data_IF_945334992074
#
_entry.id   IF_945334992074
#
_cell.length_a   1.000
_cell.length_b   1.000
_cell.length_c   1.000
_cell.angle_alpha   90.00
_cell.angle_beta   90.00
_cell.angle_gamma   90.00
#
_symmetry.space_group_name_H-M   'P 1'
#
loop_
_entity.id
_entity.type
_entity.pdbx_description
1 polymer ?
2 non-polymer ?
3 non-polymer ?
4 water ?
#
# COMPACT_ATOMS: atom_id res chain seq x y z
N UNK A 25 8.64 -17.95 14.94
CA UNK A 25 8.99 -16.73 14.23
C UNK A 25 8.26 -16.67 12.88
N UNK A 26 8.35 -17.75 12.11
CA UNK A 26 7.61 -17.80 10.84
C UNK A 26 6.16 -17.51 11.17
N UNK A 27 5.77 -17.81 12.40
CA UNK A 27 4.36 -17.61 12.80
C UNK A 27 4.09 -16.12 12.70
N UNK A 28 5.12 -15.32 12.94
CA UNK A 28 4.95 -13.85 12.84
C UNK A 28 4.78 -13.54 11.35
N UNK A 29 5.56 -14.20 10.50
CA UNK A 29 5.37 -14.01 9.03
C UNK A 29 3.94 -14.45 8.68
N UNK A 30 3.49 -15.56 9.25
CA UNK A 30 2.13 -16.08 8.95
C UNK A 30 1.08 -15.15 9.56
N UNK A 31 1.32 -14.65 10.77
CA UNK A 31 0.38 -13.69 11.41
C UNK A 31 0.23 -12.44 10.54
N UNK A 32 1.35 -11.86 10.07
CA UNK A 32 1.31 -10.66 9.24
C UNK A 32 0.51 -10.91 7.96
N UNK A 33 0.71 -12.06 7.33
CA UNK A 33 -0.01 -12.36 6.09
C UNK A 33 -1.50 -12.50 6.34
N UNK A 34 -1.87 -13.25 7.37
CA UNK A 34 -3.29 -13.38 7.71
C UNK A 34 -3.88 -12.04 8.12
N UNK A 35 -3.09 -11.22 8.84
CA UNK A 35 -3.55 -9.87 9.18
C UNK A 35 -3.68 -9.01 7.94
N UNK A 36 -2.71 -9.10 7.03
CA UNK A 36 -2.74 -8.27 5.83
C UNK A 36 -3.98 -8.56 4.99
N UNK A 37 -4.27 -9.84 4.75
CA UNK A 37 -5.41 -10.18 3.91
C UNK A 37 -6.73 -9.76 4.56
N UNK A 38 -6.92 -10.14 5.83
CA UNK A 38 -8.18 -9.87 6.50
C UNK A 38 -8.45 -8.37 6.58
N UNK A 39 -7.44 -7.58 6.91
CA UNK A 39 -7.63 -6.15 7.09
C UNK A 39 -7.70 -5.40 5.78
N UNK A 40 -7.03 -5.91 4.73
CA UNK A 40 -7.01 -5.21 3.45
C UNK A 40 -8.13 -5.68 2.52
N UNK A 41 -8.42 -6.97 2.48
CA UNK A 41 -9.33 -7.53 1.48
C UNK A 41 -10.49 -8.29 2.09
N UNK A 42 -10.24 -9.34 2.88
CA UNK A 42 -11.31 -10.20 3.35
C UNK A 42 -11.73 -9.96 4.78
N UNK A 43 -12.73 -9.13 4.99
CA UNK A 43 -13.21 -8.86 6.34
C UNK A 43 -14.74 -8.87 6.36
N UNK A 44 -15.35 -8.18 5.40
CA UNK A 44 -16.79 -8.20 5.28
C UNK A 44 -17.29 -9.56 4.79
N UNK A 45 -16.42 -10.34 4.15
CA UNK A 45 -16.71 -11.73 3.82
C UNK A 45 -16.42 -12.67 4.99
N UNK A 46 -15.56 -12.27 5.92
CA UNK A 46 -15.27 -13.06 7.11
C UNK A 46 -16.22 -12.76 8.26
N UNK A 47 -17.05 -11.73 8.14
CA UNK A 47 -18.01 -11.37 9.17
C UNK A 47 -17.54 -10.29 10.12
N UNK A 48 -16.29 -9.84 10.00
CA UNK A 48 -15.74 -8.89 10.95
C UNK A 48 -16.52 -7.57 10.90
N UNK A 49 -16.65 -6.89 12.04
CA UNK A 49 -17.32 -5.59 12.05
C UNK A 49 -16.35 -4.43 11.83
N UNK A 50 -16.05 -4.12 10.57
CA UNK A 50 -15.11 -3.08 10.22
C UNK A 50 -15.87 -1.81 9.84
N UNK A 51 -15.32 -0.66 10.25
CA UNK A 51 -15.93 0.61 9.93
C UNK A 51 -15.42 1.20 8.62
N UNK A 52 -16.06 2.29 8.20
CA UNK A 52 -15.69 2.97 6.96
C UNK A 52 -14.27 3.53 7.00
N UNK A 53 -13.62 3.50 8.16
CA UNK A 53 -12.24 3.93 8.29
C UNK A 53 -11.27 2.75 8.32
N UNK A 54 -11.76 1.54 8.13
CA UNK A 54 -10.93 0.35 8.11
C UNK A 54 -10.47 -0.15 9.46
N UNK A 55 -11.07 0.31 10.55
CA UNK A 55 -10.72 -0.17 11.88
C UNK A 55 -11.67 -1.28 12.30
N UNK A 56 -11.09 -2.34 12.87
CA UNK A 56 -11.83 -3.49 13.34
C UNK A 56 -11.38 -3.80 14.76
N UNK A 57 -12.27 -4.25 15.68
CA UNK A 57 -11.83 -4.68 17.00
C UNK A 57 -10.89 -5.88 16.87
N UNK A 58 -9.71 -5.82 17.48
CA UNK A 58 -8.70 -6.89 17.31
C UNK A 58 -9.20 -8.24 17.84
N UNK A 59 -9.89 -8.23 18.97
CA UNK A 59 -10.38 -9.47 19.58
C UNK A 59 -11.31 -10.24 18.67
N UNK A 60 -12.27 -9.56 18.06
CA UNK A 60 -13.20 -10.20 17.12
C UNK A 60 -12.43 -10.85 15.97
N UNK A 61 -11.33 -10.24 15.55
CA UNK A 61 -10.48 -10.84 14.50
C UNK A 61 -9.74 -12.05 15.05
N UNK A 62 -9.18 -11.94 16.26
CA UNK A 62 -8.36 -13.03 16.82
C UNK A 62 -9.28 -14.17 17.27
N UNK A 63 -10.58 -13.99 17.09
CA UNK A 63 -11.56 -15.06 17.40
C UNK A 63 -11.80 -15.88 16.14
N UNK A 64 -11.39 -15.36 14.97
CA UNK A 64 -11.61 -16.05 13.68
C UNK A 64 -10.78 -17.33 13.62
N UNK A 65 -11.24 -18.34 12.86
CA UNK A 65 -10.55 -19.61 12.76
C UNK A 65 -9.04 -19.48 12.58
N UNK A 66 -8.61 -18.66 11.63
CA UNK A 66 -7.17 -18.54 11.32
C UNK A 66 -6.44 -17.77 12.42
N UNK A 67 -7.18 -17.01 13.22
CA UNK A 67 -6.54 -16.13 14.22
C UNK A 67 -6.57 -16.75 15.62
N UNK A 68 -7.40 -17.77 15.84
CA UNK A 68 -7.60 -18.38 17.18
C UNK A 68 -6.29 -18.95 17.78
N UNK A 69 -5.19 -18.94 17.05
CA UNK A 69 -3.96 -19.44 17.66
C UNK A 69 -3.01 -18.33 18.02
N UNK A 70 -3.48 -17.10 18.03
CA UNK A 70 -2.55 -15.97 18.27
C UNK A 70 -2.98 -15.13 19.48
N UNK A 71 -2.00 -14.58 20.19
CA UNK A 71 -2.29 -13.75 21.39
C UNK A 71 -2.19 -12.27 21.03
N UNK A 72 -2.89 -11.41 21.77
CA UNK A 72 -2.80 -9.98 21.52
C UNK A 72 -1.38 -9.44 21.63
N UNK A 73 -0.47 -10.12 22.35
CA UNK A 73 0.93 -9.67 22.35
C UNK A 73 1.65 -10.10 21.08
N UNK A 74 1.27 -11.25 20.52
CA UNK A 74 1.81 -11.65 19.24
C UNK A 74 1.49 -10.59 18.19
N UNK A 75 0.21 -10.23 18.09
CA UNK A 75 -0.20 -9.17 17.18
C UNK A 75 0.51 -7.87 17.51
N UNK A 76 0.64 -7.57 18.81
CA UNK A 76 1.35 -6.37 19.23
C UNK A 76 2.81 -6.39 18.77
N UNK A 77 3.43 -7.57 18.83
CA UNK A 77 4.81 -7.69 18.36
C UNK A 77 4.91 -7.39 16.87
N UNK A 78 4.02 -7.99 16.07
CA UNK A 78 4.05 -7.79 14.62
C UNK A 78 3.83 -6.32 14.28
N UNK A 79 2.98 -5.63 15.05
CA UNK A 79 2.65 -4.24 14.73
C UNK A 79 3.86 -3.34 14.95
N UNK A 80 4.64 -3.60 16.01
CA UNK A 80 5.74 -2.70 16.36
C UNK A 80 7.05 -3.05 15.68
N UNK A 81 7.33 -4.33 15.42
CA UNK A 81 8.56 -4.71 14.74
C UNK A 81 8.44 -4.69 13.23
N UNK A 82 7.27 -4.34 12.69
CA UNK A 82 7.10 -4.27 11.25
C UNK A 82 7.78 -3.03 10.71
N UNK A 83 8.65 -3.21 9.72
CA UNK A 83 9.46 -2.11 9.19
C UNK A 83 8.68 -1.17 8.28
N UNK A 84 7.59 -1.65 7.67
CA UNK A 84 6.79 -0.82 6.77
C UNK A 84 5.58 -0.20 7.45
N UNK A 85 5.39 -0.44 8.74
CA UNK A 85 4.22 0.04 9.48
C UNK A 85 2.93 -0.24 8.72
N UNK A 86 2.76 -1.50 8.32
CA UNK A 86 1.57 -1.89 7.57
C UNK A 86 0.30 -1.69 8.38
N UNK A 87 0.38 -1.83 9.70
CA UNK A 87 -0.80 -1.83 10.56
C UNK A 87 -0.71 -0.72 11.60
N UNK A 88 -1.85 -0.10 11.87
CA UNK A 88 -1.99 0.88 12.93
C UNK A 88 -2.86 0.30 14.04
N UNK A 89 -2.53 0.68 15.28
CA UNK A 89 -3.26 0.23 16.46
C UNK A 89 -3.77 1.43 17.22
N UNK A 90 -5.01 1.34 17.69
CA UNK A 90 -5.63 2.41 18.46
C UNK A 90 -6.31 1.82 19.69
N UNK A 91 -6.33 2.62 20.76
CA UNK A 91 -6.69 2.10 22.07
C UNK A 91 -8.15 1.62 22.10
N UNK A 92 -9.06 2.37 21.47
CA UNK A 92 -10.46 2.04 21.59
C UNK A 92 -10.93 2.21 23.03
N UNK A 93 -11.94 1.45 23.39
CA UNK A 93 -12.47 1.43 24.75
C UNK A 93 -12.39 0.00 25.30
N UNK A 94 -12.68 -0.22 26.59
CA UNK A 94 -12.70 -1.59 27.11
C UNK A 94 -13.83 -2.45 26.56
N UNK A 95 -14.96 -1.86 26.14
CA UNK A 95 -16.06 -2.65 25.59
C UNK A 95 -15.73 -3.21 24.21
N UNK A 96 -14.72 -2.66 23.52
CA UNK A 96 -14.30 -3.18 22.23
C UNK A 96 -12.86 -3.66 22.20
N UNK A 97 -12.01 -3.18 23.10
CA UNK A 97 -10.60 -3.50 23.04
C UNK A 97 -9.87 -2.63 22.05
N UNK A 98 -8.69 -3.10 21.64
CA UNK A 98 -7.86 -2.35 20.72
C UNK A 98 -8.42 -2.40 19.30
N UNK A 99 -8.39 -1.25 18.62
CA UNK A 99 -8.75 -1.18 17.20
C UNK A 99 -7.50 -1.34 16.36
N UNK A 100 -7.58 -2.21 15.34
CA UNK A 100 -6.44 -2.50 14.48
C UNK A 100 -6.86 -2.29 13.03
N UNK A 101 -6.00 -1.65 12.25
CA UNK A 101 -6.25 -1.42 10.83
C UNK A 101 -5.00 -1.73 10.03
N UNK A 102 -5.15 -1.73 8.71
CA UNK A 102 -4.04 -1.64 7.78
C UNK A 102 -3.95 -0.21 7.28
N UNK A 103 -2.73 0.28 7.13
CA UNK A 103 -2.57 1.67 6.73
C UNK A 103 -2.85 1.89 5.25
N UNK A 104 -2.64 0.87 4.41
CA UNK A 104 -2.89 1.00 2.98
C UNK A 104 -3.02 -0.40 2.38
N UNK A 105 -3.34 -0.44 1.09
CA UNK A 105 -3.38 -1.68 0.35
C UNK A 105 -4.72 -2.36 0.29
N UNK A 106 -5.82 -1.63 0.45
CA UNK A 106 -7.12 -2.23 0.68
C UNK A 106 -7.82 -2.57 -0.62
N UNK A 107 -8.44 -3.75 -0.64
CA UNK A 107 -9.44 -4.08 -1.64
C UNK A 107 -10.84 -3.61 -1.23
N UNK A 108 -11.05 -3.43 0.07
CA UNK A 108 -12.34 -3.04 0.60
C UNK A 108 -12.56 -1.54 0.44
N UNK A 109 -13.83 -1.14 0.39
CA UNK A 109 -14.18 0.28 0.37
C UNK A 109 -14.13 0.80 1.80
N UNK A 110 -13.16 1.67 2.08
CA UNK A 110 -13.01 2.29 3.39
C UNK A 110 -12.93 3.80 3.19
N UNK A 111 -14.04 4.46 2.87
CA UNK A 111 -13.97 5.88 2.49
C UNK A 111 -13.37 6.77 3.57
N UNK A 112 -13.58 6.47 4.84
CA UNK A 112 -13.13 7.31 5.95
C UNK A 112 -11.73 6.96 6.44
N UNK A 113 -10.97 6.17 5.67
CA UNK A 113 -9.62 5.81 6.06
C UNK A 113 -8.73 7.06 6.09
N UNK A 114 -7.79 7.06 7.04
CA UNK A 114 -6.88 8.19 7.22
C UNK A 114 -5.93 8.30 6.03
N UNK A 115 -6.11 9.32 5.21
CA UNK A 115 -5.25 9.56 4.06
C UNK A 115 -5.03 11.06 3.91
N UNK A 116 -3.79 11.45 3.62
CA UNK A 116 -3.47 12.85 3.40
C UNK A 116 -3.65 13.16 1.92
N UNK A 117 -4.65 13.96 1.53
CA UNK A 117 -4.88 14.26 0.10
C UNK A 117 -3.83 15.23 -0.41
N UNK A 118 -3.14 14.82 -1.49
CA UNK A 118 -2.09 15.63 -2.11
C UNK A 118 -2.71 16.35 -3.30
N UNK A 119 -3.29 17.52 -3.04
CA UNK A 119 -4.19 18.15 -3.98
C UNK A 119 -3.50 19.17 -4.89
N UNK A 120 -2.35 19.69 -4.50
CA UNK A 120 -1.58 20.59 -5.35
C UNK A 120 -0.20 20.00 -5.58
N UNK A 121 0.42 20.27 -6.74
CA UNK A 121 1.74 19.68 -7.03
C UNK A 121 2.81 20.03 -6.00
N UNK A 122 2.62 21.07 -5.21
CA UNK A 122 3.62 21.47 -4.22
C UNK A 122 3.57 20.63 -2.96
N UNK A 123 2.47 19.90 -2.73
CA UNK A 123 2.39 18.98 -1.61
C UNK A 123 2.96 17.60 -1.94
N UNK A 124 3.23 17.33 -3.21
CA UNK A 124 3.70 16.02 -3.63
C UNK A 124 5.11 15.76 -3.08
N UNK A 125 5.49 14.50 -2.96
CA UNK A 125 6.83 14.18 -2.48
C UNK A 125 7.88 14.51 -3.54
N UNK A 126 9.16 14.53 -3.17
CA UNK A 126 10.21 14.86 -4.15
C UNK A 126 10.15 14.05 -5.43
N UNK A 127 10.02 12.73 -5.35
CA UNK A 127 9.93 11.91 -6.55
C UNK A 127 8.94 10.77 -6.32
N UNK A 128 8.04 10.59 -7.29
CA UNK A 128 7.10 9.47 -7.30
C UNK A 128 7.72 8.34 -8.12
N UNK A 129 7.77 7.14 -7.54
CA UNK A 129 8.49 6.03 -8.18
C UNK A 129 7.81 4.71 -7.81
N UNK A 130 7.51 3.91 -8.83
CA UNK A 130 6.97 2.57 -8.67
C UNK A 130 7.99 1.56 -9.13
N UNK A 131 8.33 0.60 -8.26
CA UNK A 131 9.25 -0.47 -8.59
C UNK A 131 8.47 -1.74 -8.88
N UNK A 132 8.81 -2.37 -10.00
CA UNK A 132 8.09 -3.55 -10.48
C UNK A 132 9.11 -4.53 -11.05
N UNK A 133 8.63 -5.47 -11.86
CA UNK A 133 9.46 -6.57 -12.35
C UNK A 133 9.33 -6.70 -13.86
N UNK A 134 10.27 -7.44 -14.45
CA UNK A 134 10.32 -7.58 -15.91
C UNK A 134 9.07 -8.26 -16.45
N UNK A 135 8.55 -9.27 -15.73
CA UNK A 135 7.39 -10.01 -16.21
C UNK A 135 6.22 -9.10 -16.54
N UNK A 136 6.08 -8.00 -15.80
CA UNK A 136 4.97 -7.08 -16.00
C UNK A 136 5.32 -5.87 -16.85
N UNK A 137 6.62 -5.63 -17.08
CA UNK A 137 7.06 -4.46 -17.84
C UNK A 137 6.40 -4.29 -19.20
N UNK A 138 6.20 -5.31 -20.03
CA UNK A 138 5.55 -5.08 -21.32
C UNK A 138 4.10 -4.62 -21.20
N UNK A 139 3.36 -5.16 -20.24
CA UNK A 139 1.97 -4.76 -20.06
C UNK A 139 1.86 -3.34 -19.52
N UNK A 140 2.78 -2.95 -18.62
CA UNK A 140 2.77 -1.59 -18.09
C UNK A 140 3.09 -0.58 -19.19
N UNK A 141 4.05 -0.92 -20.07
CA UNK A 141 4.38 -0.03 -21.18
C UNK A 141 3.19 0.17 -22.11
N UNK A 142 2.32 -0.83 -22.25
CA UNK A 142 1.25 -0.77 -23.23
C UNK A 142 -0.09 -0.33 -22.65
N UNK A 143 -0.34 -0.61 -21.37
CA UNK A 143 -1.59 -0.20 -20.73
C UNK A 143 -1.40 0.85 -19.63
N UNK A 144 -0.22 0.89 -19.00
CA UNK A 144 0.01 1.75 -17.86
C UNK A 144 -0.07 0.97 -16.55
N UNK A 145 0.37 1.64 -15.49
CA UNK A 145 0.30 1.03 -14.16
C UNK A 145 -1.15 0.89 -13.72
N UNK A 146 -1.51 -0.28 -13.21
CA UNK A 146 -2.89 -0.57 -12.82
C UNK A 146 -3.01 -0.73 -11.31
N UNK A 147 -4.16 -0.30 -10.77
CA UNK A 147 -4.47 -0.60 -9.38
C UNK A 147 -4.56 -2.10 -9.14
N UNK A 148 -4.78 -2.89 -10.19
CA UNK A 148 -4.94 -4.34 -10.12
C UNK A 148 -6.14 -4.63 -9.22
N UNK A 149 -5.97 -5.34 -8.11
CA UNK A 149 -7.08 -5.59 -7.22
C UNK A 149 -7.34 -4.45 -6.26
N UNK A 150 -6.26 -3.85 -5.77
CA UNK A 150 -6.32 -2.80 -4.75
C UNK A 150 -7.05 -1.57 -5.30
N UNK A 151 -7.37 -0.65 -4.39
CA UNK A 151 -8.10 0.55 -4.77
C UNK A 151 -7.21 1.70 -5.20
N UNK A 152 -5.91 1.61 -4.96
CA UNK A 152 -4.99 2.70 -5.23
C UNK A 152 -3.68 2.12 -5.75
N UNK A 153 -3.03 2.85 -6.66
CA UNK A 153 -1.69 2.50 -7.11
C UNK A 153 -0.70 2.96 -6.06
N UNK A 154 0.27 2.10 -5.73
CA UNK A 154 1.19 2.33 -4.62
C UNK A 154 2.52 2.83 -5.16
N UNK A 155 2.92 4.03 -4.73
CA UNK A 155 4.17 4.64 -5.13
C UNK A 155 5.00 5.00 -3.92
N UNK A 156 6.31 5.03 -4.09
CA UNK A 156 7.25 5.45 -3.07
C UNK A 156 7.61 6.91 -3.23
N UNK A 157 7.96 7.63 -2.14
CA UNK A 157 8.32 9.03 -2.23
C UNK A 157 9.83 9.15 -2.33
N UNK A 158 10.48 8.09 -2.80
CA UNK A 158 11.94 8.10 -2.93
C UNK A 158 12.48 6.73 -3.26
N UNK A 159 13.78 6.64 -3.50
CA UNK A 159 14.45 5.35 -3.76
C UNK A 159 15.08 4.88 -2.46
N UNK A 160 15.51 3.62 -2.32
CA UNK A 160 15.99 3.14 -1.05
C UNK A 160 17.51 3.04 -0.91
N UNK A 161 17.99 2.77 0.31
CA UNK A 161 19.45 2.60 0.52
C UNK A 161 19.95 1.26 0.02
N UNK A 162 21.23 0.98 0.21
CA UNK A 162 21.83 -0.29 -0.28
C UNK A 162 20.85 -1.42 0.07
N UNK A 164 17.78 -0.67 1.58
CA UNK A 164 16.66 0.16 2.08
C UNK A 164 15.34 -0.56 2.00
N UNK A 165 14.41 -0.21 2.89
CA UNK A 165 13.10 -0.90 2.92
C UNK A 165 12.00 0.12 2.58
N UNK A 166 12.37 1.28 2.03
CA UNK A 166 11.37 2.35 1.76
C UNK A 166 9.97 1.74 1.59
N UNK A 167 9.02 2.22 2.39
CA UNK A 167 7.63 1.77 2.29
C UNK A 167 6.99 2.35 1.04
N UNK A 168 5.99 1.63 0.53
CA UNK A 168 5.40 1.94 -0.76
C UNK A 168 6.07 1.28 -1.93
N UNK A 169 7.11 0.47 -1.70
CA UNK A 169 7.83 -0.22 -2.74
C UNK A 169 8.33 -1.54 -2.19
N UNK A 170 8.28 -2.59 -3.02
CA UNK A 170 8.75 -3.90 -2.60
C UNK A 170 10.27 -3.91 -2.51
N UNK A 171 10.81 -5.05 -2.07
CA UNK A 171 12.23 -5.12 -1.71
C UNK A 171 13.13 -5.74 -2.77
N UNK A 172 12.59 -6.59 -3.64
CA UNK A 172 13.39 -7.30 -4.63
C UNK A 172 13.12 -6.82 -6.05
N UNK A 173 12.67 -5.57 -6.21
CA UNK A 173 12.31 -5.06 -7.51
C UNK A 173 13.52 -5.02 -8.44
N UNK A 174 13.26 -5.25 -9.73
CA UNK A 174 14.30 -5.22 -10.76
C UNK A 174 14.32 -3.90 -11.53
N UNK A 175 13.16 -3.29 -11.77
CA UNK A 175 13.06 -2.05 -12.52
C UNK A 175 12.15 -1.09 -11.77
N UNK A 176 12.46 0.20 -11.85
CA UNK A 176 11.66 1.25 -11.24
C UNK A 176 11.29 2.28 -12.29
N UNK A 177 10.07 2.79 -12.22
CA UNK A 177 9.56 3.79 -13.16
C UNK A 177 9.06 4.98 -12.37
N UNK A 178 9.48 6.17 -12.77
CA UNK A 178 9.14 7.41 -12.10
C UNK A 178 7.93 8.06 -12.76
N UNK A 179 7.18 8.81 -11.97
CA UNK A 179 5.88 9.35 -12.37
C UNK A 179 5.94 10.87 -12.36
N UNK A 180 5.34 11.49 -13.38
CA UNK A 180 5.19 12.94 -13.42
C UNK A 180 3.92 13.30 -12.64
N UNK A 181 4.12 13.69 -11.38
CA UNK A 181 3.02 14.06 -10.50
C UNK A 181 2.23 15.27 -10.95
N UNK A 182 2.91 16.40 -11.20
CA UNK A 182 2.17 17.61 -11.59
C UNK A 182 1.33 17.46 -12.85
N UNK A 183 1.79 16.67 -13.82
CA UNK A 183 1.01 16.48 -15.05
C UNK A 183 -0.23 15.63 -14.78
N UNK A 184 -0.09 14.60 -13.94
CA UNK A 184 -1.24 13.77 -13.60
C UNK A 184 -2.30 14.58 -12.86
N UNK A 185 -1.86 15.38 -11.87
CA UNK A 185 -2.78 16.26 -11.18
C UNK A 185 -3.46 17.24 -12.12
N UNK A 186 -2.69 17.76 -13.09
CA UNK A 186 -3.26 18.68 -14.07
C UNK A 186 -4.36 18.03 -14.89
N UNK A 187 -4.35 16.70 -15.00
CA UNK A 187 -5.41 15.96 -15.68
C UNK A 187 -6.44 15.40 -14.72
N UNK A 188 -6.46 15.90 -13.48
CA UNK A 188 -7.47 15.50 -12.53
C UNK A 188 -7.32 14.11 -11.94
N UNK A 189 -6.10 13.58 -11.89
CA UNK A 189 -5.81 12.32 -11.23
C UNK A 189 -5.37 12.64 -9.80
N UNK A 190 -6.18 12.37 -8.79
CA UNK A 190 -5.81 12.71 -7.41
C UNK A 190 -4.69 11.82 -6.90
N UNK A 191 -4.09 12.26 -5.79
CA UNK A 191 -3.06 11.51 -5.09
C UNK A 191 -3.29 11.60 -3.59
N UNK A 192 -2.76 10.62 -2.86
CA UNK A 192 -2.93 10.57 -1.41
C UNK A 192 -1.66 10.02 -0.78
N UNK A 193 -1.39 10.44 0.46
CA UNK A 193 -0.30 9.88 1.26
C UNK A 193 -0.89 9.09 2.42
N UNK A 194 -0.39 7.87 2.60
CA UNK A 194 -0.82 7.05 3.72
C UNK A 194 -0.09 7.46 4.99
N UNK A 195 -0.61 7.01 6.13
CA UNK A 195 -0.01 7.31 7.42
C UNK A 195 1.31 6.59 7.65
N UNK A 196 1.79 5.79 6.69
CA UNK A 196 3.08 5.13 6.81
C UNK A 196 4.02 5.47 5.67
N UNK A 197 3.76 6.56 4.95
CA UNK A 197 4.68 7.07 3.95
C UNK A 197 4.47 6.58 2.55
N UNK A 198 3.35 5.93 2.25
CA UNK A 198 3.05 5.44 0.92
C UNK A 198 2.22 6.49 0.18
N UNK A 199 2.47 6.65 -1.11
CA UNK A 199 1.71 7.55 -1.96
C UNK A 199 0.74 6.72 -2.80
N UNK A 200 -0.52 7.13 -2.84
CA UNK A 200 -1.57 6.36 -3.48
C UNK A 200 -2.34 7.22 -4.46
N UNK A 201 -2.75 6.59 -5.57
CA UNK A 201 -3.62 7.21 -6.57
C UNK A 201 -4.57 6.15 -7.11
N UNK A 202 -5.84 6.49 -7.30
CA UNK A 202 -6.77 5.52 -7.90
C UNK A 202 -6.59 5.34 -9.39
N UNK A 203 -5.68 6.08 -10.03
CA UNK A 203 -5.58 6.04 -11.47
C UNK A 203 -6.79 6.70 -12.11
N UNK A 204 -6.99 6.37 -13.39
CA UNK A 204 -8.11 6.93 -14.14
C UNK A 204 -9.40 6.22 -13.79
N UNK A 205 -10.27 6.02 -14.79
CA UNK A 205 -11.55 5.36 -14.53
C UNK A 205 -11.38 3.86 -14.33
N UNK A 206 -10.55 3.22 -15.15
CA UNK A 206 -10.30 1.79 -15.08
C UNK A 206 -9.16 1.44 -14.14
N UNK A 207 -8.61 2.42 -13.43
CA UNK A 207 -7.55 2.16 -12.48
C UNK A 207 -6.18 2.06 -13.08
N UNK A 208 -5.89 2.85 -14.11
CA UNK A 208 -4.63 2.80 -14.82
C UNK A 208 -3.94 4.16 -14.79
N UNK A 209 -2.63 4.14 -14.57
CA UNK A 209 -1.77 5.32 -14.71
C UNK A 209 -1.12 5.23 -16.09
N UNK A 210 -1.64 6.02 -17.04
CA UNK A 210 -1.30 5.85 -18.45
C UNK A 210 0.16 6.19 -18.71
N UNK A 211 0.78 5.56 -19.72
CA UNK A 211 2.23 5.77 -19.97
C UNK A 211 2.63 7.19 -20.34
N UNK A 212 1.68 8.12 -20.39
CA UNK A 212 2.04 9.52 -20.63
C UNK A 212 2.63 10.17 -19.39
N UNK A 213 2.17 9.77 -18.20
CA UNK A 213 2.69 10.29 -16.93
C UNK A 213 3.96 9.58 -16.49
N UNK A 214 4.56 8.78 -17.36
CA UNK A 214 5.84 8.14 -17.08
C UNK A 214 6.94 9.13 -17.46
N UNK A 215 7.73 9.56 -16.48
CA UNK A 215 8.79 10.52 -16.76
C UNK A 215 10.11 9.83 -17.06
N UNK A 216 10.50 8.87 -16.23
CA UNK A 216 11.79 8.22 -16.37
C UNK A 216 11.66 6.79 -15.86
N UNK A 217 12.54 5.92 -16.35
CA UNK A 217 12.57 4.52 -15.92
C UNK A 217 14.01 4.12 -15.67
N UNK A 218 14.19 3.12 -14.80
CA UNK A 218 15.51 2.74 -14.33
C UNK A 218 15.50 1.27 -13.96
N UNK A 219 16.44 0.51 -14.52
CA UNK A 219 16.63 -0.87 -14.09
C UNK A 219 17.50 -0.87 -12.83
N UNK A 220 17.07 -1.64 -11.83
CA UNK A 220 17.70 -1.60 -10.51
C UNK A 220 18.70 -2.74 -10.30
N UNK A 221 18.28 -3.98 -10.52
CA UNK A 221 19.16 -5.14 -10.43
C UNK A 221 19.26 -5.82 -11.80
N UNK A 222 20.38 -6.47 -12.11
CA UNK A 222 21.59 -6.56 -11.27
C UNK A 222 22.54 -5.38 -11.45
N UNK A 223 22.17 -4.44 -12.33
CA UNK A 223 22.96 -3.25 -12.55
C UNK A 223 22.03 -2.07 -12.78
N UNK A 224 22.46 -0.89 -12.33
CA UNK A 224 21.66 0.32 -12.46
C UNK A 224 21.85 0.89 -13.86
N UNK A 225 20.85 0.72 -14.72
CA UNK A 225 20.91 1.18 -16.09
C UNK A 225 19.57 1.79 -16.48
N UNK A 226 19.57 2.81 -17.33
CA UNK A 226 18.30 3.41 -17.76
C UNK A 226 17.58 2.54 -18.76
N UNK A 227 16.26 2.64 -18.76
CA UNK A 227 15.41 1.89 -19.67
C UNK A 227 14.62 2.85 -20.54
N UNK A 228 14.37 2.45 -21.78
CA UNK A 228 13.68 3.29 -22.74
C UNK A 228 12.17 3.15 -22.60
N UNK A 229 11.46 4.20 -22.99
CA UNK A 229 10.00 4.20 -22.95
C UNK A 229 9.43 4.47 -24.34
N UNK A 230 8.32 5.20 -24.42
CA UNK A 230 7.67 5.48 -25.69
C UNK A 230 8.56 6.33 -26.60
#
# INVERSE_FOLDING_TARGET
>A
MNFSGGGRQEAAGSRGRRAPRPREQDRDVQLSKALSYALRHGALKLGLPMGADGFVPLGTLLQLPQFRGFSAEDVQRVVDTNRKQRFALQLGDPSTGLLIRANQGHSLQVPKLELMPLETPQALPPMLVHGTFWKHWPSILLKGLSCQGRTHIHLAPGLPGDPGIISGMRSHCEIAVFIDGPLALADGIPFFRSANGVILTPGNTDGFLLPKYFKEALQLRPTRKPLSLAGDEETECQSSPKHSSRERRRIQQ
#
